data_IF_623209238648
#
_entry.id   IF_623209238648
#
_cell.length_a   1.000
_cell.length_b   1.000
_cell.length_c   1.000
_cell.angle_alpha   90.00
_cell.angle_beta   90.00
_cell.angle_gamma   90.00
#
_symmetry.space_group_name_H-M   'P 1'
#
loop_
_entity.id
_entity.type
_entity.pdbx_description
1 polymer ?
#
# COMPACT_ATOMS: atom_id res chain seq x y z
N UNK A 1 9.37 9.61 19.28
CA UNK A 1 8.50 9.11 18.24
C UNK A 1 9.19 8.14 17.47
N UNK A 2 8.41 6.87 17.44
CA UNK A 2 9.39 5.84 16.86
C UNK A 2 8.63 5.43 15.55
N UNK A 3 9.82 5.69 14.37
CA UNK A 3 9.61 5.26 12.95
C UNK A 3 9.38 3.78 12.95
N UNK A 4 8.10 3.55 12.19
CA UNK A 4 8.24 2.54 11.69
C UNK A 4 9.62 1.82 10.59
N UNK A 5 9.69 0.99 11.29
CA UNK A 5 10.98 -0.20 10.43
C UNK A 5 9.75 -0.52 9.55
N UNK A 6 10.83 -0.86 7.84
CA UNK A 6 9.97 -1.52 6.88
C UNK A 6 10.24 -3.13 7.46
N UNK A 7 9.20 -3.67 6.98
CA UNK A 7 8.65 -4.93 6.93
C UNK A 7 10.39 -5.63 6.41
N UNK A 8 11.34 -6.35 7.19
CA UNK A 8 12.44 -7.02 6.50
C UNK A 8 11.94 -8.07 5.40
N UNK A 9 11.93 -8.04 4.35
CA UNK A 9 11.91 -9.28 3.63
C UNK A 9 13.21 -10.32 3.64
N UNK A 10 12.82 -10.74 4.65
CA UNK A 10 14.07 -12.25 4.96
C UNK A 10 14.62 -12.66 3.81
N UNK A 11 15.37 -11.88 2.78
CA UNK A 11 16.24 -12.85 1.30
C UNK A 11 16.26 -14.27 1.96
N UNK A 12 15.70 -14.70 1.68
CA UNK A 12 15.82 -16.51 1.10
C UNK A 12 17.50 -16.45 0.81
N UNK A 13 18.35 -16.51 1.58
CA UNK A 13 19.99 -17.53 1.78
C UNK A 13 20.05 -18.69 1.57
N UNK A 14 20.31 -18.98 0.35
CA UNK A 14 20.93 -20.60 0.58
C UNK A 14 22.15 -21.06 0.51
N UNK A 15 22.30 -20.47 2.18
CA UNK A 15 23.18 -21.28 3.01
C UNK A 15 23.68 -22.30 3.54
N UNK A 16 24.97 -22.81 3.44
CA UNK A 16 25.51 -24.33 3.27
C UNK A 16 24.82 -25.72 3.97
N UNK A 17 24.49 -26.85 3.97
CA UNK A 17 24.17 -27.40 4.03
C UNK A 17 23.98 -28.40 5.82
N UNK A 18 25.49 -27.49 6.22
CA UNK A 18 25.78 -27.95 7.70
C UNK A 18 24.92 -27.53 8.82
N UNK A 19 24.83 -26.36 8.50
CA UNK A 19 23.63 -25.48 9.58
C UNK A 19 22.48 -26.01 9.57
N UNK A 20 21.70 -27.39 8.68
CA UNK A 20 20.29 -28.02 8.68
C UNK A 20 20.00 -28.86 9.94
N UNK A 21 20.46 -28.15 11.33
CA UNK A 21 20.74 -29.14 12.16
C UNK A 21 19.34 -28.30 12.87
N UNK A 22 18.33 -29.86 12.95
CA UNK A 22 16.79 -29.77 13.41
C UNK A 22 16.51 -28.43 14.95
N UNK A 23 16.38 -27.30 15.09
CA UNK A 23 16.21 -26.27 16.02
C UNK A 23 15.75 -27.31 17.44
N UNK A 24 15.98 -27.52 18.61
CA UNK A 24 15.28 -27.94 19.37
C UNK A 24 13.97 -27.71 19.63
N UNK A 25 13.35 -28.22 20.18
CA UNK A 25 11.58 -28.06 20.21
C UNK A 25 10.67 -27.71 18.82
N UNK A 26 11.08 -27.80 17.63
CA UNK A 26 10.29 -28.04 16.99
C UNK A 26 9.85 -29.50 16.39
N UNK A 27 9.01 -29.98 16.01
CA UNK A 27 8.48 -31.40 15.51
C UNK A 27 9.01 -31.82 14.10
N UNK A 28 9.13 -32.78 13.53
CA UNK A 28 10.39 -33.62 12.47
C UNK A 28 9.53 -32.67 11.30
N UNK A 29 8.00 -33.26 10.75
CA UNK A 29 7.30 -32.95 10.71
C UNK A 29 6.94 -31.55 9.79
N UNK A 30 7.25 -30.68 11.10
CA UNK A 30 6.84 -29.25 10.37
C UNK A 30 8.44 -28.90 9.92
N UNK A 31 9.46 -29.23 10.44
CA UNK A 31 10.91 -29.25 9.57
C UNK A 31 11.17 -29.61 8.57
N UNK A 32 10.46 -30.59 8.05
CA UNK A 32 10.16 -31.20 7.04
C UNK A 32 9.53 -30.59 5.69
N UNK A 33 8.88 -29.84 5.93
CA UNK A 33 7.87 -28.90 5.71
C UNK A 33 8.85 -27.26 5.02
N UNK A 34 9.84 -27.27 5.54
CA UNK A 34 10.38 -26.46 5.87
C UNK A 34 11.99 -27.02 5.35
N UNK A 35 12.20 -28.21 4.91
CA UNK A 35 13.60 -28.03 4.34
C UNK A 35 14.22 -27.60 3.20
N UNK A 36 15.28 -27.17 3.65
CA UNK A 36 16.40 -26.38 2.76
C UNK A 36 16.52 -25.10 2.88
N UNK A 37 15.85 -24.03 3.46
CA UNK A 37 15.58 -22.81 4.57
C UNK A 37 16.03 -22.65 5.47
N UNK A 38 16.27 -21.24 5.77
CA UNK A 38 17.23 -20.89 6.49
C UNK A 38 16.13 -20.25 7.78
N UNK A 39 15.57 -20.84 8.72
CA UNK A 39 14.59 -20.14 9.49
C UNK A 39 15.26 -19.13 10.72
N UNK A 40 14.53 -17.63 10.63
CA UNK A 40 14.83 -16.69 11.60
C UNK A 40 15.27 -17.31 12.60
N UNK A 41 16.18 -16.93 13.73
CA UNK A 41 15.69 -17.00 15.02
C UNK A 41 14.48 -17.07 15.74
N UNK A 42 13.84 -15.60 15.44
CA UNK A 42 12.81 -15.01 16.07
C UNK A 42 11.38 -16.13 15.83
N UNK A 43 11.53 -16.68 14.33
CA UNK A 43 10.83 -17.48 14.07
C UNK A 43 10.63 -18.90 14.24
N UNK A 44 12.09 -19.91 15.07
CA UNK A 44 11.60 -20.57 15.79
C UNK A 44 11.68 -20.59 17.40
N UNK A 45 11.86 -19.24 17.90
CA UNK A 45 10.99 -19.24 19.28
C UNK A 45 9.88 -19.12 19.01
N UNK A 46 8.71 -18.42 18.14
CA UNK A 46 7.25 -18.21 18.08
C UNK A 46 7.13 -19.63 17.58
N UNK A 47 7.46 -20.60 16.99
CA UNK A 47 6.89 -21.97 16.76
C UNK A 47 7.72 -23.15 17.95
N UNK A 48 8.26 -22.78 18.81
CA UNK A 48 8.68 -23.73 19.94
C UNK A 48 7.56 -23.61 20.76
N UNK A 49 6.85 -22.31 21.32
CA UNK A 49 5.80 -21.65 21.62
C UNK A 49 4.48 -22.43 21.29
N UNK A 50 4.27 -22.98 20.71
CA UNK A 50 2.89 -23.98 19.65
C UNK A 50 3.26 -25.64 20.19
N UNK A 51 2.14 -25.93 20.28
CA UNK A 51 1.96 -27.42 19.96
C UNK A 51 2.22 -27.82 18.88
N UNK A 52 2.56 -29.02 18.81
CA UNK A 52 3.64 -30.00 18.04
C UNK A 52 2.23 -29.85 16.55
N UNK A 53 0.83 -30.31 16.62
CA UNK A 53 0.12 -30.36 15.66
C UNK A 53 0.13 -28.81 15.64
N UNK A 54 0.03 -27.73 15.85
CA UNK A 54 -0.14 -26.30 15.48
C UNK A 54 0.78 -26.03 15.25
N UNK A 55 2.31 -26.20 15.15
CA UNK A 55 3.60 -26.24 14.23
C UNK A 55 3.26 -26.43 13.00
N UNK A 56 3.22 -27.92 12.37
CA UNK A 56 3.14 -28.34 11.27
C UNK A 56 2.06 -26.98 10.57
N UNK A 57 1.08 -26.81 11.18
CA UNK A 57 -0.23 -26.10 10.64
C UNK A 57 0.26 -25.21 9.97
N UNK A 58 1.14 -23.95 11.21
CA UNK A 58 1.59 -22.86 11.16
C UNK A 58 2.53 -22.54 10.00
N UNK A 59 3.29 -23.52 9.94
CA UNK A 59 4.46 -23.57 9.17
C UNK A 59 4.21 -23.82 7.76
N UNK A 60 2.98 -24.89 7.29
CA UNK A 60 2.74 -24.75 6.38
C UNK A 60 1.81 -23.45 5.47
N UNK A 61 1.10 -22.83 6.98
CA UNK A 61 0.55 -21.56 6.06
C UNK A 61 1.32 -20.74 5.61
N UNK A 62 3.10 -20.81 6.52
CA UNK A 62 3.82 -19.75 6.27
C UNK A 62 4.25 -19.76 4.75
N UNK A 63 4.53 -21.09 4.82
CA UNK A 63 5.16 -22.05 3.56
C UNK A 63 4.15 -21.33 2.17
N UNK A 64 2.64 -21.46 2.17
CA UNK A 64 1.65 -21.67 1.11
C UNK A 64 1.76 -19.83 0.84
N UNK A 65 1.94 -18.29 1.81
CA UNK A 65 2.46 -17.42 2.05
C UNK A 65 3.55 -16.83 1.40
N UNK A 66 4.06 -18.01 0.96
CA UNK A 66 5.93 -17.49 0.83
C UNK A 66 6.47 -16.75 2.23
N UNK A 67 5.94 -16.26 3.65
CA UNK A 67 6.22 -15.94 4.30
C UNK A 67 6.91 -16.41 5.21
N UNK A 68 8.04 -16.86 5.75
CA UNK A 68 8.56 -17.17 6.75
C UNK A 68 9.17 -16.35 8.17
N UNK A 69 8.94 -15.14 7.99
CA UNK A 69 9.31 -14.18 8.94
C UNK A 69 8.73 -14.21 10.56
N UNK A 70 9.46 -13.56 11.18
CA UNK A 70 9.37 -13.60 12.53
C UNK A 70 8.08 -13.53 13.11
N UNK A 71 8.04 -11.97 12.90
CA UNK A 71 6.68 -11.11 13.30
C UNK A 71 5.06 -11.88 12.76
N UNK A 72 5.43 -12.63 11.19
CA UNK A 72 4.28 -13.38 11.12
C UNK A 72 3.34 -14.85 11.61
N UNK A 73 5.00 -15.35 12.07
CA UNK A 73 4.94 -16.45 13.14
C UNK A 73 4.52 -16.27 14.14
N UNK A 74 4.72 -14.90 15.01
CA UNK A 74 3.83 -14.13 15.86
C UNK A 74 2.53 -13.74 15.92
N UNK A 75 1.91 -13.29 14.69
CA UNK A 75 0.67 -13.18 14.56
C UNK A 75 -0.14 -14.14 14.51
N UNK A 76 0.62 -15.81 14.19
CA UNK A 76 -0.26 -17.09 13.98
C UNK A 76 -0.31 -17.00 15.84
N UNK A 77 0.91 -17.48 16.40
CA UNK A 77 0.63 -17.56 17.85
C UNK A 77 -0.18 -16.93 18.35
N UNK A 78 -0.29 -15.55 18.43
CA UNK A 78 -1.50 -14.26 18.66
C UNK A 78 -2.67 -14.94 18.79
N UNK A 79 -3.11 -15.60 17.12
CA UNK A 79 -4.24 -15.93 17.22
C UNK A 79 -4.66 -17.34 17.51
N UNK A 80 -3.58 -18.39 17.65
CA UNK A 80 -4.22 -19.94 18.29
C UNK A 80 -5.09 -19.13 19.52
N UNK A 81 -6.00 -20.18 19.68
CA UNK A 81 -6.66 -20.47 21.09
C UNK A 81 -5.66 -20.87 22.16
N UNK A 82 -5.75 -20.62 23.22
CA UNK A 82 -4.84 -20.94 24.77
C UNK A 82 -4.59 -22.69 24.29
N UNK A 83 -4.95 -23.67 24.11
CA UNK A 83 -5.23 -25.20 23.92
C UNK A 83 -4.29 -25.32 22.62
N UNK A 84 -3.94 -24.52 21.84
CA UNK A 84 -2.81 -24.59 20.80
C UNK A 84 -1.34 -24.25 21.31
N UNK A 85 -1.16 -23.81 22.05
CA UNK A 85 0.34 -23.26 22.77
C UNK A 85 0.85 -24.36 23.91
N UNK A 86 2.33 -23.94 23.78
CA UNK A 86 3.11 -24.92 25.30
C UNK A 86 3.50 -23.92 25.93
N UNK A 87 3.27 -22.37 25.76
CA UNK A 87 3.50 -21.93 26.99
C UNK A 87 2.07 -21.71 27.45
N UNK A 88 2.24 -21.72 29.06
CA UNK A 88 1.36 -21.14 29.55
C UNK A 88 0.49 -20.01 29.30
N UNK A 89 -0.77 -19.70 29.19
CA UNK A 89 -2.27 -18.65 28.89
C UNK A 89 -1.63 -17.55 29.07
N UNK A 90 -0.66 -17.33 30.24
CA UNK A 90 -0.57 -16.08 30.36
C UNK A 90 0.44 -14.91 29.82
N UNK A 91 0.82 -14.98 28.63
CA UNK A 91 1.87 -14.43 27.81
C UNK A 91 1.36 -13.20 27.01
N UNK A 92 -0.06 -12.96 26.86
CA UNK A 92 -0.69 -11.49 26.18
C UNK A 92 -2.24 -11.97 26.93
N UNK A 93 -3.02 -11.75 27.75
CA UNK A 93 -4.40 -11.47 27.87
C UNK A 93 -4.32 -10.19 27.45
N UNK A 94 -4.85 -9.38 26.27
CA UNK A 94 -5.80 -8.63 25.76
C UNK A 94 -5.42 -7.60 26.93
N UNK A 95 -4.93 -6.29 26.98
CA UNK A 95 -4.79 -5.81 28.39
C UNK A 95 -6.31 -5.34 28.13
N UNK A 96 -7.43 -5.38 29.39
CA UNK A 96 -8.65 -5.18 29.00
C UNK A 96 -9.08 -3.70 28.61
N UNK A 97 -8.46 -2.47 28.38
CA UNK A 97 -8.12 -1.77 27.60
C UNK A 97 -8.11 -1.50 26.86
N UNK A 98 -7.03 -2.66 26.11
CA UNK A 98 -6.86 -3.00 24.54
C UNK A 98 -8.52 -3.55 23.99
N UNK A 99 -8.79 -4.46 24.57
CA UNK A 99 -10.48 -4.99 24.23
C UNK A 99 -11.71 -3.52 24.07
N UNK A 100 -11.44 -3.24 25.17
CA UNK A 100 -12.36 -2.05 25.32
C UNK A 100 -12.52 -1.31 24.00
N UNK A 101 -10.74 -0.61 23.98
CA UNK A 101 -10.59 0.58 22.60
C UNK A 101 -10.88 -0.34 21.46
N UNK A 102 -10.42 -1.78 21.57
CA UNK A 102 -11.07 -2.36 19.77
C UNK A 102 -12.37 -2.22 19.42
N UNK A 103 -13.07 -2.85 20.61
CA UNK A 103 -14.82 -2.86 20.56
C UNK A 103 -15.42 -1.35 20.42
N UNK A 104 -14.91 -0.15 20.73
CA UNK A 104 -15.02 1.09 20.67
C UNK A 104 -15.06 1.35 19.44
N UNK A 105 -13.91 1.23 18.64
CA UNK A 105 -13.39 1.61 17.18
C UNK A 105 -14.17 0.30 16.21
N UNK A 106 -14.45 -0.30 16.65
CA UNK A 106 -15.45 -1.65 15.94
C UNK A 106 -16.67 -0.66 15.69
N UNK A 107 -17.15 -0.45 16.84
CA UNK A 107 -18.44 -0.11 16.66
C UNK A 107 -18.43 1.69 15.81
N UNK A 108 -17.19 2.28 15.86
CA UNK A 108 -17.08 3.81 15.05
C UNK A 108 -17.09 3.39 13.42
N UNK A 109 -16.36 1.97 13.48
CA UNK A 109 -16.02 1.82 12.18
C UNK A 109 -17.36 1.18 11.49
N UNK A 110 -18.62 0.36 11.82
CA UNK A 110 -19.55 0.41 11.82
C UNK A 110 -20.71 1.69 11.28
N UNK A 111 -20.47 2.65 12.70
CA UNK A 111 -21.27 3.41 12.54
C UNK A 111 -20.92 3.70 10.96
N UNK A 112 -19.65 4.63 11.17
CA UNK A 112 -19.33 5.29 9.70
C UNK A 112 -19.58 4.29 8.47
N UNK A 113 -19.34 3.01 8.21
CA UNK A 113 -19.70 2.45 7.31
C UNK A 113 -21.29 2.40 7.01
N UNK A 114 -21.99 2.30 8.21
CA UNK A 114 -23.88 3.04 7.79
C UNK A 114 -23.97 3.93 7.21
N UNK A 115 -23.19 5.28 8.08
CA UNK A 115 -23.81 6.61 7.37
C UNK A 115 -22.86 6.71 5.77
N UNK A 116 -21.91 6.32 5.72
CA UNK A 116 -21.35 6.23 3.80
C UNK A 116 -22.35 5.17 3.16
N UNK A 117 -23.12 4.19 3.35
CA UNK A 117 -24.23 3.29 2.65
C UNK A 117 -25.44 4.48 2.61
N UNK A 118 -25.67 4.92 3.76
CA UNK A 118 -26.64 5.40 3.88
C UNK A 118 -26.48 6.68 2.76
N UNK A 119 -25.31 7.62 2.93
CA UNK A 119 -25.15 8.72 1.75
C UNK A 119 -24.54 8.06 0.16
N UNK A 120 -24.28 7.14 0.34
CA UNK A 120 -23.95 6.26 -1.23
C UNK A 120 -25.27 6.49 -2.30
N UNK A 121 -26.33 5.72 -0.95
CA UNK A 121 -27.71 4.80 -1.89
C UNK A 121 -28.54 6.28 -1.85
N UNK A 122 -28.46 6.70 -1.98
CA UNK A 122 -28.65 8.66 -2.18
C UNK A 122 -28.49 8.56 -3.61
N UNK A 123 -26.81 9.03 -3.14
CA UNK A 123 -26.18 9.88 -4.01
C UNK A 123 -25.57 8.77 -5.75
N UNK A 124 -26.05 7.85 -5.68
CA UNK A 124 -26.17 6.59 -7.22
C UNK A 124 -27.22 7.06 -7.93
N UNK A 125 -28.26 7.43 -7.11
CA UNK A 125 -29.58 7.59 -8.19
C UNK A 125 -29.27 9.03 -8.74
N UNK A 126 -28.93 10.14 -7.91
CA UNK A 126 -28.92 11.29 -8.08
C UNK A 126 -28.31 11.65 -9.19
N UNK A 127 -26.76 10.77 -9.20
CA UNK A 127 -25.52 10.90 -10.09
C UNK A 127 -25.98 10.93 -11.20
N UNK A 128 -26.85 9.21 -11.56
CA UNK A 128 -27.46 9.19 -12.80
C UNK A 128 -28.03 10.04 -13.57
N UNK A 129 -28.98 10.77 -12.86
CA UNK A 129 -29.93 12.01 -13.61
C UNK A 129 -29.03 12.86 -13.64
N UNK A 130 -27.97 13.54 -12.51
CA UNK A 130 -27.55 14.78 -12.81
C UNK A 130 -26.34 14.28 -14.46
N UNK A 131 -25.75 12.90 -14.55
CA UNK A 131 -25.11 12.67 -15.72
C UNK A 131 -25.68 12.80 -16.68
N UNK A 132 -26.67 12.12 -16.84
CA UNK A 132 -28.25 12.15 -17.99
C UNK A 132 -28.34 13.57 -18.46
N UNK A 133 -28.89 14.56 -17.35
CA UNK A 133 -29.01 15.99 -17.42
C UNK A 133 -27.87 16.56 -18.01
N UNK A 134 -26.76 16.50 -17.22
CA UNK A 134 -25.23 17.49 -18.08
C UNK A 134 -24.91 16.83 -19.34
N UNK A 135 -25.63 15.30 -19.66
CA UNK A 135 -25.16 15.05 -21.00
C UNK A 135 -26.39 15.66 -22.18
N UNK A 136 -27.69 16.08 -21.59
CA UNK A 136 -28.27 16.42 -22.77
C UNK A 136 -28.06 17.64 -22.55
N UNK A 137 -27.92 18.76 -21.85
CA UNK A 137 -27.37 19.99 -21.93
C UNK A 137 -25.88 19.97 -23.02
N UNK A 138 -25.22 19.11 -22.67
CA UNK A 138 -23.82 19.13 -23.05
C UNK A 138 -24.27 18.83 -25.20
N UNK A 139 -25.09 18.42 -25.47
CA UNK A 139 -25.92 18.31 -26.92
C UNK A 139 -26.82 19.23 -27.19
N UNK A 140 -27.41 19.86 -26.45
CA UNK A 140 -28.01 21.12 -26.69
C UNK A 140 -26.83 22.18 -26.87
N UNK A 141 -25.66 22.43 -26.42
CA UNK A 141 -25.01 23.33 -26.27
C UNK A 141 -23.91 22.88 -27.56
N UNK A 142 -24.04 21.95 -27.60
CA UNK A 142 -22.88 21.41 -29.01
C UNK A 142 -23.47 21.84 -30.12
N UNK A 143 -24.73 22.04 -30.56
CA UNK A 143 -25.72 21.81 -32.04
C UNK A 143 -25.74 23.42 -31.90
N UNK A 144 -24.69 23.92 -33.01
CA UNK A 144 -25.34 25.26 -33.91
C UNK A 144 -26.21 26.00 -33.46
N UNK A 145 -27.68 25.72 -34.33
CA UNK A 145 -28.31 26.32 -34.24
C UNK A 145 -29.67 26.07 -32.80
N UNK A 146 -29.17 25.51 -31.59
CA UNK A 146 -30.36 25.63 -30.37
C UNK A 146 -29.19 26.88 -29.71
N UNK A 147 -28.05 26.48 -29.83
CA UNK A 147 -26.80 27.74 -29.03
C UNK A 147 -27.00 29.24 -29.86
N UNK A 148 -27.21 29.07 -30.92
CA UNK A 148 -27.59 30.74 -31.74
C UNK A 148 -29.14 30.81 -30.88
N UNK A 149 -29.82 30.06 -31.05
CA UNK A 149 -31.62 30.16 -30.80
C UNK A 149 -31.35 30.77 -29.19
N UNK A 150 -30.82 30.18 -28.24
CA UNK A 150 -30.74 30.28 -26.54
C UNK A 150 -29.71 31.43 -26.53
N UNK A 151 -28.88 31.76 -27.36
CA UNK A 151 -27.95 33.10 -27.32
C UNK A 151 -28.93 34.64 -27.61
N UNK A 152 -29.71 34.29 -28.42
CA UNK A 152 -31.22 35.15 -29.10
C UNK A 152 -31.81 35.08 -28.37
N UNK A 153 -32.47 34.29 -27.58
CA UNK A 153 -33.48 34.60 -26.36
C UNK A 153 -33.18 34.78 -25.40
N UNK A 154 -32.39 34.03 -24.42
CA UNK A 154 -31.99 33.71 -23.35
C UNK A 154 -30.38 33.84 -23.18
N UNK A 155 -29.52 34.81 -23.53
CA UNK A 155 -28.30 34.88 -23.01
C UNK A 155 -28.10 34.43 -21.90
N UNK A 156 -28.44 35.31 -20.68
CA UNK A 156 -28.32 34.59 -19.40
C UNK A 156 -28.21 32.65 -19.08
N UNK A 157 -29.07 32.53 -19.89
CA UNK A 157 -29.11 30.74 -19.42
C UNK A 157 -28.06 30.35 -20.43
N UNK A 158 -27.74 30.64 -21.32
CA UNK A 158 -27.06 30.67 -22.68
C UNK A 158 -25.30 30.09 -21.53
N UNK A 159 -25.09 31.53 -20.94
CA UNK A 159 -23.97 31.68 -20.50
C UNK A 159 -23.79 30.32 -18.58
N UNK A 160 -24.87 30.17 -17.86
CA UNK A 160 -24.68 29.59 -16.98
C UNK A 160 -24.91 28.04 -17.22
N UNK A 161 -25.32 27.67 -18.51
CA UNK A 161 -25.66 26.40 -18.98
C UNK A 161 -23.84 25.76 -19.27
N UNK A 162 -23.31 26.66 -20.23
CA UNK A 162 -21.97 26.65 -20.55
C UNK A 162 -20.70 26.92 -19.61
N UNK A 163 -21.10 27.03 -19.02
CA UNK A 163 -20.31 27.17 -17.37
C UNK A 163 -20.82 25.53 -16.71
N UNK A 164 -21.80 25.19 -16.57
CA UNK A 164 -22.41 23.64 -16.11
C UNK A 164 -21.50 22.59 -16.65
N UNK A 165 -21.84 22.97 -18.36
CA UNK A 165 -20.84 21.84 -18.84
C UNK A 165 -19.48 22.07 -18.51
N UNK A 166 -18.68 22.90 -18.56
CA UNK A 166 -17.27 22.79 -18.11
C UNK A 166 -16.93 22.33 -17.23
N UNK A 167 -17.88 22.60 -15.67
CA UNK A 167 -17.76 22.28 -14.26
C UNK A 167 -17.97 20.44 -14.65
N UNK A 168 -18.87 20.20 -15.33
CA UNK A 168 -19.11 18.77 -15.26
C UNK A 168 -18.08 17.91 -15.97
N UNK A 169 -17.57 18.45 -17.24
CA UNK A 169 -16.45 18.03 -17.70
C UNK A 169 -14.86 17.50 -16.64
N UNK A 170 -14.79 18.61 -15.85
CA UNK A 170 -13.53 18.66 -14.85
C UNK A 170 -14.43 17.48 -13.59
N UNK A 171 -15.55 17.31 -13.60
CA UNK A 171 -16.05 16.53 -12.38
C UNK A 171 -15.56 14.93 -12.84
N UNK A 172 -15.34 14.68 -14.24
CA UNK A 172 -14.80 13.46 -14.67
C UNK A 172 -13.24 13.05 -14.57
N UNK A 173 -12.67 13.93 -14.39
CA UNK A 173 -11.21 13.69 -13.87
C UNK A 173 -11.17 14.75 -12.90
N UNK A 174 -10.50 14.02 -11.44
CA UNK A 174 -10.00 14.96 -10.79
C UNK A 174 -9.21 16.20 -10.74
N UNK A 175 -9.63 17.32 -10.46
CA UNK A 175 -8.70 18.09 -10.44
C UNK A 175 -7.50 18.24 -9.68
N UNK A 176 -7.43 17.15 -8.62
CA UNK A 176 -6.01 16.62 -7.97
C UNK A 176 -6.12 15.04 -8.00
N UNK A 177 -5.51 14.73 -8.28
CA UNK A 177 -5.00 13.02 -7.73
C UNK A 177 -4.77 12.66 -6.48
N UNK A 178 -5.62 12.20 -5.93
CA UNK A 178 -5.88 12.15 -4.51
C UNK A 178 -4.15 11.12 -3.88
N UNK A 179 -3.39 11.98 -3.20
CA UNK A 179 -2.09 11.60 -1.97
C UNK A 179 -2.37 10.66 -1.36
N UNK A 180 -2.18 8.85 -2.08
CA UNK A 180 -2.71 7.91 -1.14
C UNK A 180 -1.43 8.16 -0.33
N UNK A 181 -1.53 7.69 1.17
CA UNK A 181 -0.44 8.11 1.72
C UNK A 181 0.48 6.75 2.03
N UNK A 182 0.32 5.53 0.75
CA UNK A 182 0.95 4.33 0.65
C UNK A 182 1.26 4.04 -0.75
N UNK A 183 0.85 5.11 -1.27
CA UNK A 183 1.77 5.38 -2.98
C UNK A 183 2.91 5.49 -2.47
N UNK A 184 4.31 4.82 -2.96
CA UNK A 184 5.10 5.07 -3.43
C UNK A 184 5.53 6.44 -3.92
N UNK A 185 5.60 7.74 -3.39
CA UNK A 185 6.03 8.79 -4.15
C UNK A 185 6.36 8.63 -5.22
N UNK A 186 6.31 8.50 -6.74
CA UNK A 186 7.23 8.81 -8.27
C UNK A 186 8.08 10.05 -7.59
N UNK A 187 8.86 9.38 -6.73
CA UNK A 187 9.87 10.22 -6.10
C UNK A 187 11.05 10.15 -7.66
N UNK A 188 11.76 11.38 -7.94
CA UNK A 188 12.46 10.67 -9.26
C UNK A 188 14.24 11.06 -8.27
N UNK A 189 13.79 9.29 -8.28
CA UNK A 189 15.29 8.49 -7.81
C UNK A 189 15.84 9.12 -9.16
N UNK A 190 16.41 10.55 -8.87
CA UNK A 190 17.79 10.81 -8.88
C UNK A 190 18.94 10.02 -8.42
N UNK A 191 19.34 8.97 -9.42
CA UNK A 191 20.62 8.34 -8.68
C UNK A 191 21.43 9.03 -8.80
N UNK A 192 22.00 8.84 -7.31
CA UNK A 192 23.33 9.89 -6.91
C UNK A 192 24.68 9.29 -8.04
N UNK A 193 24.46 8.77 -8.59
CA UNK A 193 25.45 9.00 -9.08
C UNK A 193 25.56 9.19 -10.89
N UNK A 194 24.93 10.25 -11.20
CA UNK A 194 24.98 11.57 -11.84
C UNK A 194 25.49 12.46 -11.43
N UNK A 195 25.42 12.59 -11.04
CA UNK A 195 26.63 14.29 -9.87
C UNK A 195 27.76 13.91 -9.67
N UNK A 196 28.28 12.62 -9.41
CA UNK A 196 29.41 12.30 -9.77
C UNK A 196 30.40 12.49 -11.13
N UNK A 197 29.24 12.07 -12.20
CA UNK A 197 30.10 12.07 -13.37
C UNK A 197 30.14 13.50 -13.91
N UNK A 198 28.86 14.75 -13.73
CA UNK A 198 29.31 15.83 -13.98
C UNK A 198 30.43 16.53 -13.45
N UNK A 199 30.89 16.16 -12.52
CA UNK A 199 32.18 16.80 -11.54
C UNK A 199 33.39 16.43 -12.53
N UNK A 200 33.26 14.86 -12.54
CA UNK A 200 34.95 14.37 -12.83
C UNK A 200 35.09 15.13 -14.64
N UNK A 201 33.88 15.38 -15.36
CA UNK A 201 34.01 16.06 -16.61
C UNK A 201 34.58 17.36 -16.71
N UNK A 202 34.19 17.95 -15.45
CA UNK A 202 34.39 19.29 -15.52
C UNK A 202 35.49 19.71 -14.74
N UNK A 203 36.31 18.60 -14.34
CA UNK A 203 37.47 18.69 -13.49
C UNK A 203 38.87 18.16 -14.53
N UNK A 204 38.18 17.64 -15.51
CA UNK A 204 39.14 17.08 -17.06
C UNK A 204 39.08 18.18 -18.14
N UNK A 205 38.36 19.29 -18.00
CA UNK A 205 38.46 20.09 -19.11
C UNK A 205 39.27 21.53 -18.53
N UNK A 206 39.80 21.86 -17.03
CA UNK A 206 40.70 22.63 -16.92
C UNK A 206 42.03 22.55 -16.99
N UNK A 207 42.74 21.61 -17.21
CA UNK A 207 44.26 21.12 -17.61
C UNK A 207 44.35 20.91 -19.02
N UNK A 208 44.59 21.66 -19.67
CA UNK A 208 45.08 21.85 -21.17
C UNK A 208 46.68 22.95 -20.55
N UNK A 209 47.40 22.99 -21.27
CA UNK A 209 48.67 23.72 -20.75
C UNK A 209 48.46 24.67 -21.93
N UNK A 210 48.55 26.20 -22.22
CA UNK A 210 49.12 27.03 -22.93
C UNK A 210 50.72 26.74 -23.04
N UNK A 211 50.65 25.89 -24.51
CA UNK A 211 51.86 26.18 -25.40
C UNK A 211 52.05 26.25 -26.81
N UNK A 212 52.70 28.02 -27.06
CA UNK A 212 53.33 27.66 -28.25
C UNK A 212 52.92 27.84 -29.78
N UNK A 213 52.93 29.14 -29.92
CA UNK A 213 53.39 29.93 -31.31
C UNK A 213 53.11 29.38 -32.58
N UNK A 214 53.18 30.63 -33.16
CA UNK A 214 53.69 30.99 -34.77
C UNK A 214 52.51 31.02 -35.90
N UNK A 215 52.42 31.96 -36.59
CA UNK A 215 53.10 32.82 -37.77
C UNK A 215 51.97 32.32 -38.89
N UNK A 216 51.25 32.53 -39.75
CA UNK A 216 51.70 33.74 -40.62
C UNK A 216 50.53 34.27 -41.08
#
# INVERSE_FOLDING_TARGET
>A
MTHPRPARFIRRSNGSEAERQRPAGICEEAFALVAGQKLPKRTVEALRRMVPQRQVIAVREMVELDNLSGDFARALLAAMPAAGRSDDARGRQAHADCAGRLAKMERCLVQMQSDARQLRQKHEADLVYLTLVSSFVRTWISSEVVNAWLCSHHPRFAVHLKALVKDADFAILPARPMKLPYLPDASPVKSRNETQRTRRRSAQQSFKPAGANQRI
#
